data_IF_023043824839
#
_entry.id   IF_023043824839
#
_cell.length_a   1.000
_cell.length_b   1.000
_cell.length_c   1.000
_cell.angle_alpha   90.00
_cell.angle_beta   90.00
_cell.angle_gamma   90.00
#
_symmetry.space_group_name_H-M   'P 1'
#
loop_
_entity.id
_entity.type
_entity.pdbx_description
1 polymer ?
#
# COMPACT_ATOMS: atom_id res chain seq x y z
N UNK A 1 9.02 7.96 -24.64
CA UNK A 1 8.42 7.89 -23.32
C UNK A 1 8.84 6.66 -21.97
N UNK A 2 8.64 5.39 -22.89
CA UNK A 2 8.17 4.22 -21.80
C UNK A 2 9.98 3.37 -22.05
N UNK A 3 10.40 4.14 -22.83
CA UNK A 3 11.95 3.00 -23.19
C UNK A 3 13.18 4.18 -22.01
N UNK A 4 12.58 5.36 -22.09
CA UNK A 4 13.49 6.63 -21.45
C UNK A 4 13.21 6.50 -19.69
N UNK A 5 11.84 5.87 -19.15
CA UNK A 5 11.76 5.90 -17.60
C UNK A 5 12.65 4.43 -17.85
N UNK A 6 12.22 3.94 -18.59
CA UNK A 6 13.56 2.26 -18.27
C UNK A 6 14.17 2.23 -18.22
N UNK A 7 15.47 3.00 -19.34
CA UNK A 7 16.78 3.79 -19.07
C UNK A 7 17.05 4.36 -17.74
N UNK A 8 16.24 5.37 -17.25
CA UNK A 8 16.81 5.69 -16.20
C UNK A 8 16.13 4.98 -14.68
N UNK A 9 15.62 4.21 -14.85
CA UNK A 9 15.46 3.34 -13.96
C UNK A 9 16.72 2.05 -13.75
N UNK A 10 17.07 1.76 -14.70
CA UNK A 10 18.04 1.07 -14.73
C UNK A 10 19.27 1.53 -14.79
N UNK A 11 19.68 2.80 -14.87
CA UNK A 11 20.64 3.42 -14.25
C UNK A 11 20.44 3.79 -12.82
N UNK A 12 19.39 3.35 -12.03
CA UNK A 12 18.70 3.67 -11.03
C UNK A 12 19.43 4.63 -9.94
N UNK A 13 19.47 6.09 -10.80
CA UNK A 13 19.35 7.28 -10.31
C UNK A 13 17.97 8.18 -9.94
N UNK A 14 17.42 7.43 -8.61
CA UNK A 14 16.05 8.18 -8.14
C UNK A 14 15.77 9.56 -8.65
N UNK A 15 16.77 10.42 -8.37
CA UNK A 15 16.67 12.17 -8.35
C UNK A 15 16.59 12.81 -10.00
N UNK A 16 17.20 12.17 -10.73
CA UNK A 16 16.69 12.09 -12.63
C UNK A 16 15.89 11.20 -12.90
N UNK A 17 14.98 10.35 -12.26
CA UNK A 17 13.75 9.56 -12.84
C UNK A 17 12.45 10.35 -12.00
N UNK A 18 12.86 11.05 -10.90
CA UNK A 18 12.26 12.02 -10.35
C UNK A 18 11.87 13.32 -11.40
N UNK A 19 12.82 13.98 -11.56
CA UNK A 19 12.69 15.26 -12.20
C UNK A 19 12.46 15.28 -13.44
N UNK A 20 12.96 13.72 -14.17
CA UNK A 20 11.87 13.30 -15.58
C UNK A 20 10.66 13.07 -15.87
N UNK A 21 10.30 12.28 -14.89
CA UNK A 21 8.53 12.16 -14.45
C UNK A 21 8.05 13.38 -13.97
N UNK A 22 8.33 14.47 -13.40
CA UNK A 22 7.83 15.98 -13.49
C UNK A 22 7.87 17.14 -14.33
N UNK A 23 8.68 16.64 -15.21
CA UNK A 23 8.73 17.16 -16.48
C UNK A 23 7.78 16.54 -17.26
N UNK A 24 7.33 16.01 -17.41
CA UNK A 24 6.46 14.77 -18.18
C UNK A 24 5.39 15.44 -17.80
N UNK A 25 4.75 15.14 -16.19
CA UNK A 25 3.78 15.84 -15.85
C UNK A 25 3.03 17.24 -16.30
N UNK A 26 4.18 18.36 -16.08
CA UNK A 26 4.28 19.20 -16.16
C UNK A 26 3.92 20.19 -17.50
N UNK A 27 4.34 18.98 -18.81
CA UNK A 27 4.17 18.99 -20.07
C UNK A 27 3.01 18.52 -20.04
N UNK A 28 1.97 18.21 -19.34
CA UNK A 28 0.70 17.64 -19.66
C UNK A 28 1.27 15.90 -20.45
N UNK A 29 2.15 15.12 -20.09
CA UNK A 29 1.72 13.99 -20.54
C UNK A 29 1.19 12.81 -19.68
N UNK A 30 0.46 11.95 -19.70
CA UNK A 30 0.23 10.69 -18.77
C UNK A 30 1.04 10.15 -18.78
N UNK A 31 1.06 9.07 -17.75
CA UNK A 31 1.67 8.17 -17.45
C UNK A 31 1.06 6.60 -18.00
N UNK A 32 1.57 5.98 -18.28
CA UNK A 32 0.72 4.41 -18.31
C UNK A 32 0.89 3.65 -17.35
N UNK A 33 0.50 2.41 -16.98
CA UNK A 33 0.60 1.41 -15.86
C UNK A 33 1.56 1.22 -15.69
N UNK A 34 2.23 0.81 -17.24
CA UNK A 34 3.62 -0.06 -17.17
C UNK A 34 4.64 0.97 -17.03
N UNK A 35 4.56 2.43 -16.90
CA UNK A 35 5.31 3.46 -16.95
C UNK A 35 5.65 3.10 -15.57
N UNK A 36 4.74 3.25 -14.27
CA UNK A 36 4.13 3.11 -13.01
C UNK A 36 4.37 2.03 -12.47
N UNK A 37 4.12 0.81 -12.94
CA UNK A 37 5.14 -0.32 -12.58
C UNK A 37 6.37 -0.58 -12.43
N UNK A 38 7.55 -0.14 -13.11
CA UNK A 38 9.12 0.38 -13.35
C UNK A 38 9.34 1.33 -12.27
N UNK A 39 8.59 2.41 -12.08
CA UNK A 39 9.12 3.41 -11.22
C UNK A 39 8.46 3.06 -9.95
N UNK A 40 7.69 2.48 -9.64
CA UNK A 40 7.04 1.75 -7.90
C UNK A 40 8.36 0.67 -7.84
N UNK A 41 8.33 -0.45 -8.42
CA UNK A 41 9.49 -1.00 -8.35
C UNK A 41 11.22 -0.60 -8.20
N UNK A 42 11.35 0.50 -8.96
CA UNK A 42 12.80 1.34 -8.71
C UNK A 42 12.68 1.91 -7.49
N UNK A 43 11.40 2.65 -7.08
CA UNK A 43 11.51 3.38 -5.46
C UNK A 43 11.41 2.22 -4.48
N UNK A 44 10.61 1.15 -5.12
CA UNK A 44 10.80 -0.17 -4.00
C UNK A 44 11.99 -0.47 -3.30
N UNK A 45 12.68 -0.53 -4.53
CA UNK A 45 14.05 -1.14 -4.29
C UNK A 45 15.19 -0.25 -4.06
N UNK A 46 15.33 0.70 -4.15
CA UNK A 46 15.91 1.77 -3.33
C UNK A 46 15.15 2.16 -1.90
N UNK A 47 14.39 1.81 -1.54
CA UNK A 47 13.73 2.33 -0.37
C UNK A 47 13.04 3.46 -0.27
N UNK A 48 12.93 4.38 -1.35
CA UNK A 48 12.80 5.62 -1.98
C UNK A 48 10.83 6.28 -1.37
N UNK A 49 10.62 5.43 -0.19
CA UNK A 49 9.23 6.00 0.08
C UNK A 49 8.92 7.51 0.16
N UNK A 50 9.95 8.34 0.85
CA UNK A 50 9.74 9.92 0.52
C UNK A 50 9.74 10.16 -0.86
N UNK A 51 10.38 9.91 -2.16
CA UNK A 51 10.32 10.39 -2.91
C UNK A 51 9.06 9.57 -3.51
N UNK A 52 8.46 8.60 -3.49
CA UNK A 52 6.77 8.15 -3.94
C UNK A 52 5.42 9.12 -2.99
N UNK A 53 5.96 9.20 -1.83
CA UNK A 53 5.01 10.34 -1.50
C UNK A 53 4.93 11.76 -2.19
N UNK A 54 6.41 12.47 -2.29
CA UNK A 54 6.04 13.39 -3.63
C UNK A 54 5.70 13.05 -5.06
N UNK A 55 5.47 11.76 -5.40
CA UNK A 55 5.18 11.53 -6.87
C UNK A 55 3.87 11.53 -6.59
N UNK A 56 3.09 11.00 -5.46
CA UNK A 56 1.94 11.01 -5.58
C UNK A 56 1.58 12.36 -5.61
N UNK A 57 1.66 13.23 -4.50
CA UNK A 57 0.94 14.62 -4.65
C UNK A 57 0.95 15.00 -6.05
N UNK A 58 2.12 15.12 -6.63
CA UNK A 58 2.12 15.56 -7.94
C UNK A 58 1.24 14.57 -8.84
N UNK A 59 0.97 13.54 -8.98
CA UNK A 59 -0.24 12.83 -9.96
C UNK A 59 -1.55 13.40 -8.89
N UNK A 60 -1.59 13.11 -8.04
CA UNK A 60 -2.81 13.77 -7.46
C UNK A 60 -3.72 15.39 -8.53
N UNK A 61 -2.20 16.25 -8.31
CA UNK A 61 -2.71 17.64 -9.02
C UNK A 61 -2.75 17.50 -10.64
N UNK A 62 -2.20 16.47 -10.93
CA UNK A 62 -2.27 16.08 -12.52
C UNK A 62 -3.25 15.42 -12.95
N UNK A 63 -4.39 15.13 -11.73
CA UNK A 63 -5.63 14.33 -12.10
C UNK A 63 -5.51 12.88 -13.08
N UNK A 64 -4.44 12.44 -12.60
CA UNK A 64 -4.63 11.35 -12.84
C UNK A 64 -5.45 9.96 -12.77
N UNK A 65 -5.12 8.73 -13.56
CA UNK A 65 -5.99 7.38 -13.61
C UNK A 65 -6.14 7.08 -12.25
N UNK A 66 -7.47 6.47 -11.75
CA UNK A 66 -7.48 6.21 -11.04
C UNK A 66 -6.56 4.66 -10.71
N UNK A 67 -6.27 4.09 -11.68
CA UNK A 67 -6.01 2.82 -10.88
C UNK A 67 -3.93 3.35 -10.94
N UNK A 68 -3.92 4.23 -11.79
CA UNK A 68 -2.49 4.84 -11.03
C UNK A 68 -2.19 5.14 -9.96
N UNK A 69 -3.06 5.88 -9.34
CA UNK A 69 -3.38 6.58 -7.90
C UNK A 69 -3.04 5.21 -7.32
N UNK A 70 -4.29 4.36 -7.39
CA UNK A 70 -4.40 3.15 -6.38
C UNK A 70 -3.33 2.28 -6.28
N UNK A 71 -2.34 2.07 -7.82
CA UNK A 71 -0.97 1.38 -6.98
C UNK A 71 -0.04 2.22 -6.51
N UNK A 72 0.32 3.21 -6.35
CA UNK A 72 0.68 4.16 -6.07
C UNK A 72 0.82 4.38 -4.50
N UNK A 73 -0.27 4.48 -3.93
CA UNK A 73 -0.72 4.24 -2.37
C UNK A 73 -0.49 2.56 -2.02
N UNK A 74 -0.62 1.72 -2.52
CA UNK A 74 -0.38 0.12 -2.72
C UNK A 74 1.10 0.40 -2.37
N UNK A 75 1.55 0.76 -2.85
CA UNK A 75 3.13 0.63 -2.59
C UNK A 75 3.46 1.58 -1.57
N UNK A 76 3.55 2.57 -1.73
CA UNK A 76 3.62 3.45 -0.14
C UNK A 76 3.39 2.71 1.29
N UNK A 77 1.50 2.06 1.27
CA UNK A 77 1.88 1.47 2.39
C UNK A 77 2.28 -0.03 2.96
N UNK A 78 2.70 -0.47 1.15
CA UNK A 78 3.48 -1.55 1.60
C UNK A 78 4.51 -1.47 2.27
N UNK A 79 5.46 -0.26 1.46
CA UNK A 79 6.70 0.27 2.37
C UNK A 79 6.56 0.65 3.52
N UNK A 80 5.82 1.66 3.99
CA UNK A 80 5.67 1.75 5.25
C UNK A 80 5.02 0.66 6.27
N UNK A 81 4.67 -0.40 5.80
CA UNK A 81 4.39 -1.71 6.22
C UNK A 81 5.62 -2.58 6.51
N UNK A 82 6.34 -2.60 5.36
CA UNK A 82 7.61 -3.07 5.94
C UNK A 82 8.64 -2.74 6.56
N UNK A 83 8.67 -1.55 6.89
CA UNK A 83 9.46 -0.61 7.83
C UNK A 83 9.32 -0.93 9.12
N UNK A 84 8.02 -1.01 9.29
CA UNK A 84 7.02 -1.14 10.62
C UNK A 84 6.89 0.49 11.04
N UNK A 85 6.75 1.72 10.01
CA UNK A 85 6.09 2.96 10.41
C UNK A 85 4.92 3.05 10.57
N UNK A 86 3.93 2.73 11.36
CA UNK A 86 2.47 2.10 11.96
C UNK A 86 1.78 3.30 11.59
N UNK A 87 2.05 4.57 11.92
CA UNK A 87 2.05 5.76 11.85
C UNK A 87 1.51 6.98 10.51
N UNK A 88 2.72 6.39 9.82
CA UNK A 88 3.18 6.60 8.20
C UNK A 88 1.78 5.77 7.30
N UNK A 89 1.91 4.94 7.58
CA UNK A 89 1.54 3.37 6.73
C UNK A 89 0.23 3.46 7.05
N UNK A 90 -0.60 4.53 8.22
CA UNK A 90 -1.95 4.50 9.15
C UNK A 90 -2.52 5.81 8.25
N UNK A 91 -1.99 7.18 8.31
CA UNK A 91 -1.76 8.09 7.26
C UNK A 91 -2.30 7.86 6.04
N UNK A 92 -1.38 6.98 5.27
CA UNK A 92 -1.45 6.48 3.73
C UNK A 92 -2.71 5.66 4.12
N UNK A 93 -3.02 4.79 4.54
CA UNK A 93 -4.20 3.98 4.24
C UNK A 93 -5.88 4.79 4.50
N UNK A 94 -5.67 5.70 5.65
CA UNK A 94 -6.63 7.00 5.57
C UNK A 94 -6.93 8.44 4.38
N UNK A 95 -5.51 8.39 3.81
CA UNK A 95 -6.12 9.27 2.32
C UNK A 95 -6.07 8.26 1.33
N UNK A 96 -5.73 7.43 1.44
CA UNK A 96 -6.04 6.28 0.28
C UNK A 96 -7.70 6.12 0.16
N UNK A 97 -8.67 5.77 1.39
CA UNK A 97 -9.94 5.29 1.29
C UNK A 97 -10.61 6.55 1.36
N UNK A 98 -10.03 7.84 2.16
CA UNK A 98 -10.57 9.16 2.09
C UNK A 98 -10.81 9.69 0.30
N UNK A 99 -10.23 9.24 -0.68
CA UNK A 99 -10.22 9.42 -1.90
C UNK A 99 -11.35 8.48 -2.74
N UNK A 100 -11.76 7.32 -1.88
CA UNK A 100 -12.56 6.63 -2.50
C UNK A 100 -12.09 5.50 -3.19
N UNK A 101 -10.64 4.67 -2.51
CA UNK A 101 -9.70 4.40 -3.39
C UNK A 101 -9.92 2.47 -2.07
N UNK A 102 -9.83 1.67 -1.90
CA UNK A 102 -10.07 0.75 -1.44
C UNK A 102 -8.48 -0.37 -1.87
N UNK A 103 -7.92 -1.34 -1.01
CA UNK A 103 -7.45 -2.22 -1.31
C UNK A 103 -8.01 -3.18 -2.64
N UNK A 104 -6.70 -3.45 -3.23
CA UNK A 104 -7.02 -4.49 -4.59
C UNK A 104 -6.27 -5.80 -4.12
N UNK A 105 -5.31 -5.75 -3.35
CA UNK A 105 -3.85 -7.16 -3.25
C UNK A 105 -4.38 -7.88 -2.43
N UNK A 106 -4.79 -8.72 -1.80
CA UNK A 106 -4.40 -9.34 -0.25
C UNK A 106 -2.96 -9.16 0.14
N UNK A 107 -1.93 -9.34 -0.65
CA UNK A 107 -0.33 -9.21 0.47
C UNK A 107 0.00 -7.72 0.67
N UNK A 108 -0.99 -6.77 0.17
CA UNK A 108 -0.57 -5.40 0.56
C UNK A 108 -1.35 -5.40 2.14
N UNK A 109 -3.08 -6.05 2.21
CA UNK A 109 -3.48 -6.08 3.44
C UNK A 109 -2.81 -6.80 4.39
N UNK A 110 -1.80 -8.40 4.14
CA UNK A 110 -1.30 -9.10 5.23
C UNK A 110 0.40 -8.10 5.53
N UNK A 111 0.59 -7.36 4.29
CA UNK A 111 1.77 -6.98 5.28
C UNK A 111 1.49 -5.63 6.19
N UNK A 112 0.18 -5.19 6.72
CA UNK A 112 -0.15 -4.08 6.80
C UNK A 112 -0.61 -5.10 8.53
N UNK A 113 -1.27 -6.23 8.22
CA UNK A 113 -1.40 -6.66 9.49
C UNK A 113 -0.19 -7.53 9.73
N UNK A 114 0.69 -7.97 9.39
CA UNK A 114 2.05 -8.72 9.98
C UNK A 114 2.85 -7.57 10.70
N UNK A 115 2.84 -6.23 9.70
CA UNK A 115 3.19 -4.61 10.57
C UNK A 115 2.89 -4.68 12.13
N UNK A 116 1.60 -4.64 12.09
CA UNK A 116 0.88 -4.35 13.21
C UNK A 116 1.40 -5.40 14.47
N UNK A 117 1.42 -6.59 14.38
CA UNK A 117 1.48 -7.62 14.67
C UNK A 117 3.35 -7.81 15.12
N UNK A 118 4.12 -7.48 14.59
CA UNK A 118 5.55 -7.55 14.75
C UNK A 118 5.66 -6.23 15.82
N UNK A 119 4.55 -5.12 15.73
CA UNK A 119 4.80 -4.20 16.57
C UNK A 119 3.25 -4.58 17.93
N UNK A 120 3.22 -5.43 17.80
CA UNK A 120 2.54 -5.44 19.14
C UNK A 120 1.14 -4.36 19.41
N UNK A 121 0.63 -3.92 17.94
CA UNK A 121 0.17 -2.59 18.13
C UNK A 121 -1.66 -3.74 17.28
N UNK A 122 -2.27 -4.72 18.54
CA UNK A 122 -3.45 -4.92 18.27
C UNK A 122 -4.41 -4.50 18.34
N UNK A 123 -4.34 -3.47 19.13
CA UNK A 123 -5.76 -2.30 18.87
C UNK A 123 -6.11 -1.39 17.57
N UNK A 124 -4.92 -1.08 16.99
CA UNK A 124 -4.34 -0.77 15.71
C UNK A 124 -4.89 -1.41 14.68
N UNK A 125 -4.69 -2.49 14.74
CA UNK A 125 -5.13 -3.73 14.05
C UNK A 125 -6.56 -3.87 13.97
N UNK A 126 -7.37 -3.79 14.92
CA UNK A 126 -8.62 -4.03 15.03
C UNK A 126 -9.40 -2.66 14.21
N UNK A 127 -9.12 -1.62 14.52
CA UNK A 127 -9.28 -0.54 13.64
C UNK A 127 -9.17 -0.36 12.63
N UNK A 128 -7.92 -1.03 11.96
CA UNK A 128 -7.78 -0.98 10.62
C UNK A 128 -8.88 -2.28 9.84
N UNK A 129 -9.23 -3.22 10.28
CA UNK A 129 -9.69 -4.47 9.80
C UNK A 129 -11.02 -3.76 10.12
N UNK A 130 -11.88 -3.31 10.89
CA UNK A 130 -12.77 -2.27 10.66
C UNK A 130 -13.44 -1.24 9.57
N UNK A 131 -11.98 -0.60 9.29
CA UNK A 131 -11.99 0.45 8.30
C UNK A 131 -11.76 -0.52 7.17
N UNK A 132 -11.88 -1.30 6.45
CA UNK A 132 -11.83 -1.88 5.43
C UNK A 132 -12.75 -3.16 5.28
N UNK A 133 -13.46 -3.87 6.18
CA UNK A 133 -14.34 -4.10 6.53
C UNK A 133 -15.49 -4.44 4.77
N UNK A 134 -16.17 -3.04 4.94
CA UNK A 134 -17.35 -2.65 3.98
C UNK A 134 -16.63 -2.32 2.78
N UNK A 135 -15.31 -2.43 2.23
CA UNK A 135 -14.68 -1.96 0.96
C UNK A 135 -13.84 -3.38 0.22
N UNK A 136 -13.58 -4.26 1.35
CA UNK A 136 -12.26 -5.10 1.28
C UNK A 136 -12.79 -6.56 1.71
N UNK A 137 -13.13 -7.68 1.09
CA UNK A 137 -13.32 -9.20 1.24
C UNK A 137 -11.79 -9.86 1.38
N UNK A 138 -11.71 -10.03 2.55
CA UNK A 138 -10.44 -10.82 3.15
C UNK A 138 -10.69 -12.14 2.98
N UNK A 139 -9.49 -12.65 1.90
CA UNK A 139 -9.44 -14.10 1.80
C UNK A 139 -9.36 -14.86 2.55
N UNK A 140 -9.10 -16.36 2.65
CA UNK A 140 -8.96 -17.48 3.41
C UNK A 140 -7.45 -17.45 3.63
N UNK A 141 -6.59 -16.82 2.93
CA UNK A 141 -4.96 -16.40 3.75
C UNK A 141 -4.87 -15.47 4.82
N UNK A 142 -5.62 -14.57 4.65
CA UNK A 142 -5.48 -13.56 5.73
C UNK A 142 -6.15 -13.55 6.95
N UNK A 143 -6.80 -14.39 6.56
CA UNK A 143 -7.51 -14.63 7.94
C UNK A 143 -7.15 -16.06 8.56
N UNK A 144 -6.23 -16.80 8.13
CA UNK A 144 -5.16 -17.93 8.55
C UNK A 144 -4.02 -16.72 8.81
N UNK A 145 -3.45 -15.67 8.39
CA UNK A 145 -2.68 -14.99 8.88
C UNK A 145 -3.30 -14.43 10.26
N UNK A 146 -4.25 -13.93 10.47
CA UNK A 146 -5.19 -12.90 11.82
C UNK A 146 -5.22 -14.06 12.62
N UNK A 147 -5.43 -15.54 12.68
CA UNK A 147 -5.42 -16.56 13.34
C UNK A 147 -4.18 -16.87 14.05
N UNK A 148 -3.15 -17.06 13.02
CA UNK A 148 -1.91 -17.76 13.65
C UNK A 148 -1.03 -16.37 14.20
N UNK A 149 -1.35 -15.48 14.13
CA UNK A 149 -0.83 -13.82 14.61
C UNK A 149 -1.73 -13.60 16.19
N UNK A 150 -3.04 -13.92 16.05
CA UNK A 150 -3.72 -13.92 17.80
C UNK A 150 -3.51 -14.77 18.29
N UNK A 151 -3.02 -16.19 17.97
CA UNK A 151 -2.82 -17.66 18.66
C UNK A 151 -0.93 -16.85 19.66
N UNK A 152 -0.23 -17.10 18.49
CA UNK A 152 0.98 -16.57 18.97
C UNK A 152 0.94 -15.16 20.10
N UNK A 153 -0.25 -14.11 19.99
CA UNK A 153 0.41 -12.90 20.73
C UNK A 153 -0.62 -13.48 21.93
N UNK A 154 -1.49 -14.45 22.46
CA UNK A 154 -2.33 -15.09 23.70
C UNK A 154 -3.60 -14.66 23.40
N UNK A 155 -4.53 -13.81 22.48
CA UNK A 155 -5.26 -13.03 22.28
C UNK A 155 -6.61 -13.74 22.02
N UNK A 156 -6.75 -14.58 22.95
CA UNK A 156 -8.25 -16.15 22.28
C UNK A 156 -9.35 -15.66 22.50
N UNK A 157 -9.53 -14.13 22.78
CA UNK A 157 -11.28 -13.51 22.87
C UNK A 157 -11.41 -13.27 21.65
N UNK A 158 -9.82 -12.29 20.85
CA UNK A 158 -10.35 -12.16 19.39
C UNK A 158 -10.29 -13.39 18.60
N UNK A 159 -9.40 -14.47 19.05
CA UNK A 159 -9.22 -15.29 18.11
C UNK A 159 -10.89 -16.13 18.11
N UNK A 160 -11.80 -15.80 18.91
CA UNK A 160 -12.75 -16.50 19.43
C UNK A 160 -14.10 -15.66 18.20
N UNK A 161 -14.01 -14.81 18.32
CA UNK A 161 -14.59 -13.58 17.10
C UNK A 161 -14.64 -13.79 15.86
N UNK A 162 -12.64 -14.02 15.35
CA UNK A 162 -12.51 -14.03 14.09
C UNK A 162 -13.15 -15.61 13.58
N UNK A 163 -13.13 -16.81 14.19
CA UNK A 163 -13.38 -18.36 14.08
C UNK A 163 -15.09 -17.99 14.02
N UNK A 164 -15.77 -17.23 15.03
CA UNK A 164 -17.40 -16.68 14.09
C UNK A 164 -17.30 -16.07 12.97
N UNK A 165 -16.60 -14.91 12.83
CA UNK A 165 -16.91 -14.68 11.69
C UNK A 165 -16.83 -15.17 10.27
N UNK A 166 -15.42 -16.24 10.21
CA UNK A 166 -15.80 -16.92 9.24
C UNK A 166 -16.52 -18.30 9.04
N UNK A 167 -17.49 -18.37 10.07
CA UNK A 167 -18.39 -19.89 10.11
C UNK A 167 -19.65 -19.11 9.05
N UNK A 168 -19.88 -17.93 9.19
CA UNK A 168 -21.20 -17.29 9.20
C UNK A 168 -20.54 -17.09 7.66
N UNK A 169 -19.35 -16.80 6.85
CA UNK A 169 -19.20 -16.44 5.79
C UNK A 169 -18.99 -17.72 4.69
N UNK A 170 -19.02 -18.68 5.59
CA UNK A 170 -19.06 -20.00 4.44
C UNK A 170 -20.02 -20.95 4.04
#
# INVERSE_FOLDING_TARGET
>A
MEKMIEVLCQERIMVRTKQFVKFLLDGGWSLNVKMMDKLLHLYSELGGVEEMEELLKVLISSKEDIEILSRVHSEIIRMYAMLDRLDDMELSIGRMLKQGLSFTCPDDVEKVIGSNFRRSAHDRLELFLERIHGSYKLPRSTYNLLIAGYERAGLHEKLAVLKAQMLDCS
#
